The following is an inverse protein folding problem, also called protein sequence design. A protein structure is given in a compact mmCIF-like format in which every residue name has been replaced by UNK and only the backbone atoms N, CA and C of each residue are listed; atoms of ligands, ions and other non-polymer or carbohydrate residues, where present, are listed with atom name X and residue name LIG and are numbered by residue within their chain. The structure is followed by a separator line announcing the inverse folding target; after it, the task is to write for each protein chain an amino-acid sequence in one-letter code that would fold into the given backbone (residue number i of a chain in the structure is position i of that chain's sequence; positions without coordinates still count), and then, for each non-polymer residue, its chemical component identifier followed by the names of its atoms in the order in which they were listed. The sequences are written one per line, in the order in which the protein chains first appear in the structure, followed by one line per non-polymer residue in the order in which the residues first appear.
data_IF_665522178361
#
_entry.id   IF_665522178361
#
_cell.length_a   1.000
_cell.length_b   1.000
_cell.length_c   1.000
_cell.angle_alpha   90.00
_cell.angle_beta   90.00
_cell.angle_gamma   90.00
#
_symmetry.space_group_name_H-M   'P 1'
#
loop_
_entity.id
_entity.type
_entity.pdbx_description
1 polymer ?
#
# COMPACT_ATOMS: atom_id res chain seq x y z
N UNK A 1 35.60 -66.34 -25.12
CA UNK A 1 35.64 -67.09 -25.88
C UNK A 1 34.98 -66.51 -27.07
N UNK A 2 35.09 -65.94 -27.99
CA UNK A 2 36.12 -65.73 -29.25
C UNK A 2 35.76 -64.67 -29.89
N UNK A 3 36.16 -63.24 -29.76
CA UNK A 3 37.42 -62.86 -30.96
C UNK A 3 37.03 -63.33 -32.59
N UNK A 4 36.63 -62.12 -33.03
CA UNK A 4 37.76 -61.28 -34.34
C UNK A 4 36.85 -60.41 -34.69
N UNK A 5 37.45 -59.31 -35.18
CA UNK A 5 38.54 -58.28 -35.87
C UNK A 5 38.61 -58.94 -37.75
N UNK A 6 38.56 -57.04 -37.92
CA UNK A 6 38.65 -57.40 -39.88
C UNK A 6 39.72 -57.93 -40.46
N UNK A 7 39.98 -57.85 -41.99
CA UNK A 7 40.68 -56.44 -42.25
C UNK A 7 40.73 -55.68 -43.74
N UNK A 8 40.62 -54.44 -43.56
CA UNK A 8 40.95 -53.67 -44.64
C UNK A 8 40.75 -53.20 -46.29
N UNK A 9 40.65 -52.60 -46.95
CA UNK A 9 41.09 -51.57 -47.92
C UNK A 9 41.63 -52.48 -49.20
N UNK A 10 40.98 -51.75 -50.43
CA UNK A 10 41.94 -51.29 -51.61
C UNK A 10 41.10 -50.08 -52.50
N UNK A 11 41.97 -49.11 -52.96
CA UNK A 11 41.50 -47.90 -53.38
C UNK A 11 41.47 -48.56 -55.13
N UNK A 12 40.61 -47.49 -55.91
CA UNK A 12 40.65 -47.86 -57.29
C UNK A 12 39.83 -46.35 -57.87
N UNK A 13 40.82 -45.55 -58.18
CA UNK A 13 40.61 -43.88 -58.57
C UNK A 13 40.35 -44.39 -60.39
N UNK A 14 39.24 -44.07 -60.71
CA UNK A 14 39.17 -43.51 -62.18
C UNK A 14 38.72 -41.98 -62.62
N UNK A 15 39.66 -41.16 -62.66
CA UNK A 15 39.27 -39.86 -63.48
C UNK A 15 38.89 -40.27 -65.11
N UNK A 16 37.90 -39.83 -65.69
CA UNK A 16 37.76 -38.61 -66.62
C UNK A 16 36.72 -38.39 -67.35
N UNK A 17 36.59 -37.58 -67.69
CA UNK A 17 35.91 -36.60 -68.39
C UNK A 17 34.59 -36.54 -69.63
N UNK A 18 33.55 -35.92 -69.26
CA UNK A 18 32.44 -35.91 -70.13
C UNK A 18 31.81 -34.71 -69.78
N UNK A 19 32.00 -33.52 -70.31
CA UNK A 19 31.41 -32.08 -71.28
C UNK A 19 30.01 -31.67 -70.06
N UNK A 20 29.67 -30.58 -69.57
CA UNK A 20 28.71 -29.30 -69.84
C UNK A 20 27.53 -29.46 -69.86
N UNK A 21 27.12 -28.69 -69.12
CA UNK A 21 25.58 -27.74 -68.94
C UNK A 21 26.11 -27.00 -67.89
N UNK A 22 26.74 -25.54 -68.15
CA UNK A 22 26.89 -24.77 -66.87
C UNK A 22 25.23 -23.94 -66.96
N UNK A 23 24.67 -24.45 -65.61
CA UNK A 23 23.47 -24.25 -65.23
C UNK A 23 24.21 -22.85 -63.84
N UNK A 24 24.32 -21.80 -63.99
CA UNK A 24 24.46 -20.62 -63.23
C UNK A 24 24.06 -21.11 -61.74
N UNK A 25 24.34 -21.30 -60.89
CA UNK A 25 23.82 -21.47 -59.85
C UNK A 25 24.12 -20.00 -58.91
N UNK A 26 22.65 -19.38 -58.54
CA UNK A 26 22.96 -18.45 -57.32
C UNK A 26 23.63 -18.88 -56.32
N UNK A 27 24.26 -18.00 -55.31
CA UNK A 27 24.34 -18.24 -53.66
C UNK A 27 23.23 -18.70 -53.32
N UNK A 28 23.79 -19.69 -52.30
CA UNK A 28 22.52 -19.63 -51.36
C UNK A 28 22.22 -18.82 -50.43
N UNK A 29 21.65 -17.81 -50.51
CA UNK A 29 20.67 -16.97 -49.07
C UNK A 29 21.69 -17.23 -47.87
N UNK A 30 22.42 -16.65 -47.48
CA UNK A 30 23.16 -17.00 -45.98
C UNK A 30 21.63 -16.82 -45.04
N UNK A 31 21.72 -17.83 -44.51
CA UNK A 31 20.63 -17.34 -43.29
C UNK A 31 20.68 -16.21 -42.51
N UNK A 32 19.78 -15.40 -42.14
CA UNK A 32 19.73 -14.30 -41.28
C UNK A 32 20.29 -14.24 -39.74
N UNK A 33 21.26 -13.49 -39.40
CA UNK A 33 21.75 -13.44 -38.51
C UNK A 33 21.03 -13.58 -37.63
N UNK A 34 20.57 -14.61 -36.03
CA UNK A 34 20.41 -14.85 -34.86
C UNK A 34 19.83 -12.97 -34.58
N UNK A 35 18.58 -12.57 -34.64
CA UNK A 35 18.56 -11.08 -33.92
C UNK A 35 18.70 -10.81 -32.95
N UNK A 36 19.84 -10.18 -32.36
CA UNK A 36 20.45 -9.71 -30.59
C UNK A 36 18.59 -9.70 -30.56
N UNK A 37 18.85 -10.37 -28.95
CA UNK A 37 17.21 -10.94 -28.37
C UNK A 37 17.26 -9.31 -27.85
N UNK A 38 15.86 -8.40 -28.15
CA UNK A 38 15.37 -7.65 -27.77
C UNK A 38 15.93 -7.32 -25.84
N UNK A 39 15.66 -5.60 -26.28
CA UNK A 39 16.68 -5.05 -24.66
C UNK A 39 15.46 -5.98 -23.69
N UNK A 40 15.90 -6.46 -22.76
CA UNK A 40 14.96 -7.08 -21.24
C UNK A 40 15.03 -5.54 -20.83
N UNK A 41 13.53 -5.40 -20.72
CA UNK A 41 12.98 -4.03 -19.71
C UNK A 41 13.24 -4.17 -18.30
N UNK A 42 13.90 -3.10 -17.72
CA UNK A 42 14.62 -3.21 -16.70
C UNK A 42 13.34 -3.66 -15.52
N UNK A 43 13.54 -4.79 -14.65
CA UNK A 43 12.50 -5.20 -13.58
C UNK A 43 11.92 -3.61 -13.11
N UNK A 44 10.83 -3.45 -12.48
CA UNK A 44 10.35 -2.35 -12.05
C UNK A 44 10.91 -2.35 -10.69
N UNK A 45 11.16 -1.32 -10.23
CA UNK A 45 11.40 -0.89 -8.99
C UNK A 45 10.66 -0.49 -8.16
N UNK A 46 10.99 -0.56 -6.93
CA UNK A 46 9.99 -0.43 -5.19
C UNK A 46 11.02 -0.22 -4.40
N UNK A 47 10.47 0.65 -3.71
CA UNK A 47 10.52 1.38 -2.12
C UNK A 47 9.42 0.71 -1.17
N UNK A 48 9.43 -0.01 -0.44
CA UNK A 48 8.54 0.09 1.31
C UNK A 48 8.86 0.03 2.25
N UNK A 49 7.71 0.14 3.10
CA UNK A 49 7.89 0.61 4.46
C UNK A 49 7.29 -0.27 5.12
N UNK A 50 8.39 -1.07 6.34
CA UNK A 50 7.23 -1.84 6.84
C UNK A 50 7.94 -2.01 8.52
N UNK A 51 7.17 -2.29 9.18
CA UNK A 51 7.66 -3.24 10.75
C UNK A 51 8.12 -4.18 11.02
N UNK A 52 9.07 -4.35 11.91
CA UNK A 52 9.54 -5.09 12.26
C UNK A 52 10.16 -5.55 13.64
N UNK A 53 9.51 -6.89 14.13
CA UNK A 53 10.07 -6.78 15.54
C UNK A 53 11.49 -6.68 16.20
N UNK A 54 11.61 -5.96 17.24
CA UNK A 54 13.10 -5.88 17.38
C UNK A 54 13.41 -6.60 18.65
N UNK A 55 14.73 -7.21 18.75
CA UNK A 55 15.54 -8.24 19.61
C UNK A 55 16.12 -7.08 20.47
N UNK A 56 15.37 -6.72 22.27
CA UNK A 56 14.70 -8.42 22.88
C UNK A 56 13.62 -7.82 22.84
N UNK A 57 12.86 -6.30 23.00
CA UNK A 57 11.85 -6.17 22.65
C UNK A 57 11.48 -5.01 21.89
N UNK A 58 10.30 -4.33 21.18
CA UNK A 58 10.02 -3.07 20.50
C UNK A 58 9.91 -3.99 19.01
N UNK A 59 9.80 -2.49 18.35
CA UNK A 59 9.53 -2.29 16.95
C UNK A 59 10.28 -1.61 16.09
N UNK A 60 10.95 -2.26 14.99
CA UNK A 60 12.30 -1.39 14.29
C UNK A 60 11.01 -0.85 12.63
N UNK A 61 11.28 0.51 12.43
CA UNK A 61 10.91 0.79 11.07
C UNK A 61 11.83 0.56 10.50
N UNK A 62 11.57 -0.15 9.21
CA UNK A 62 12.41 -0.34 7.98
C UNK A 62 11.89 0.03 6.92
N UNK A 63 13.06 0.60 5.73
CA UNK A 63 12.92 0.68 4.40
C UNK A 63 13.12 -0.42 4.05
N UNK A 64 12.88 -0.76 2.75
CA UNK A 64 13.21 -1.90 1.73
C UNK A 64 13.38 -1.43 0.71
N UNK A 65 14.15 -1.56 -0.36
CA UNK A 65 14.31 -1.36 -1.78
C UNK A 65 14.53 -2.70 -2.85
N UNK A 66 14.11 -2.59 -3.68
CA UNK A 66 13.50 -3.47 -4.94
C UNK A 66 15.06 -4.10 -4.95
N UNK A 67 16.25 -3.40 -4.75
CA UNK A 67 17.60 -4.07 -4.61
C UNK A 67 17.81 -5.17 -3.98
N UNK A 68 16.98 -5.35 -2.66
CA UNK A 68 16.91 -6.42 -1.49
C UNK A 68 17.74 -5.43 -0.24
N UNK A 69 17.72 -4.07 -0.38
CA UNK A 69 18.46 -3.69 0.49
C UNK A 69 17.26 -3.20 1.46
N UNK A 70 18.13 -3.13 2.53
CA UNK A 70 17.22 -3.10 3.96
C UNK A 70 17.74 -1.81 4.87
N UNK A 71 17.15 -0.60 4.98
CA UNK A 71 17.69 0.20 6.10
C UNK A 71 16.49 0.39 6.87
N UNK A 72 17.05 0.10 8.38
CA UNK A 72 16.22 0.40 9.76
C UNK A 72 16.35 1.95 9.44
N UNK A 73 14.94 2.35 10.13
CA UNK A 73 14.98 3.80 10.47
C UNK A 73 14.73 4.31 11.85
N UNK A 74 14.03 3.55 12.50
CA UNK A 74 14.03 4.10 13.98
C UNK A 74 13.53 2.58 14.51
N UNK A 75 14.08 2.64 15.63
CA UNK A 75 13.12 1.52 16.88
C UNK A 75 12.90 2.17 18.04
N UNK A 76 11.17 1.81 18.52
CA UNK A 76 10.83 2.28 19.54
C UNK A 76 10.68 1.31 21.00
N UNK A 77 9.98 0.87 21.60
CA UNK A 77 9.75 0.60 22.38
C UNK A 77 8.57 0.73 22.89
N UNK A 78 7.94 -0.33 21.79
CA UNK A 78 6.17 -0.79 21.45
C UNK A 78 5.99 -1.56 20.56
N UNK A 79 5.29 -2.38 20.83
CA UNK A 79 4.80 -3.78 19.83
C UNK A 79 4.20 -3.20 18.33
N UNK A 80 4.83 -3.96 17.30
CA UNK A 80 4.56 -3.57 15.61
C UNK A 80 3.06 -3.27 15.61
N UNK A 81 1.91 -4.49 16.28
CA UNK A 81 0.71 -4.42 15.94
C UNK A 81 -0.22 -2.81 16.40
N UNK A 82 0.68 -2.50 17.09
CA UNK A 82 -0.29 -1.26 17.44
C UNK A 82 0.56 0.16 17.29
N UNK A 83 1.44 -0.20 16.44
CA UNK A 83 2.17 1.14 15.58
C UNK A 83 1.40 1.46 14.56
N UNK A 84 1.10 2.31 14.40
CA UNK A 84 0.72 3.27 12.82
C UNK A 84 1.94 4.52 12.15
N UNK A 85 2.20 4.33 11.59
CA UNK A 85 3.10 5.15 10.63
C UNK A 85 2.63 6.30 9.73
N UNK A 86 3.40 7.78 9.93
CA UNK A 86 3.21 8.79 8.74
C UNK A 86 4.71 9.08 8.56
N UNK A 87 4.27 9.23 7.10
CA UNK A 87 5.34 10.06 6.31
C UNK A 87 5.33 11.34 6.06
N UNK A 88 6.63 12.27 6.57
CA UNK A 88 6.34 13.49 5.84
C UNK A 88 6.87 13.87 4.71
N UNK A 89 6.39 15.32 3.70
CA UNK A 89 5.98 15.11 2.55
C UNK A 89 7.22 15.01 1.84
N UNK A 90 8.33 15.13 2.18
CA UNK A 90 9.98 15.29 1.55
C UNK A 90 10.39 14.12 1.79
N UNK A 91 9.77 12.88 2.36
CA UNK A 91 10.62 11.26 2.99
C UNK A 91 11.77 11.59 3.67
N UNK A 92 12.05 12.61 4.29
CA UNK A 92 13.10 12.84 5.33
C UNK A 92 13.02 12.61 6.95
N UNK A 93 11.51 12.20 6.98
CA UNK A 93 11.04 11.95 8.43
C UNK A 93 9.49 11.64 8.51
N UNK A 94 9.49 11.39 9.60
CA UNK A 94 8.22 10.38 9.85
C UNK A 94 7.91 10.20 11.72
N UNK A 95 6.75 9.77 11.39
CA UNK A 95 6.06 9.61 12.26
C UNK A 95 5.80 7.83 13.20
N UNK A 96 6.03 7.49 14.29
CA UNK A 96 5.68 6.31 14.35
C UNK A 96 4.83 6.42 15.50
N UNK A 97 3.58 5.80 15.74
CA UNK A 97 2.24 6.86 16.62
C UNK A 97 1.94 5.22 17.48
N UNK A 98 1.88 4.89 18.83
CA UNK A 98 1.31 4.21 19.34
C UNK A 98 -0.01 4.69 19.88
N UNK A 99 -1.27 3.68 19.63
CA UNK A 99 -2.64 4.29 20.11
C UNK A 99 -2.66 4.03 21.77
N UNK A 100 -2.16 3.27 22.01
CA UNK A 100 -1.85 2.42 23.76
C UNK A 100 -3.20 1.85 23.23
N UNK A 101 -3.79 1.48 24.81
CA UNK A 101 -3.97 0.26 24.61
C UNK A 101 -5.15 -0.28 26.23
N UNK A 102 -5.94 1.35 26.90
CA UNK A 102 -6.40 1.53 27.94
C UNK A 102 -5.23 1.93 29.24
N UNK A 103 -4.32 0.40 29.28
CA UNK A 103 -3.34 0.84 30.28
C UNK A 103 -2.49 1.72 29.84
N UNK A 104 -1.75 1.79 28.50
CA UNK A 104 -0.83 2.40 28.44
C UNK A 104 -1.67 3.76 27.52
N UNK A 105 -0.70 5.16 27.90
CA UNK A 105 -1.45 6.19 26.95
C UNK A 105 -0.68 5.99 25.17
N UNK A 106 -1.47 7.27 24.95
CA UNK A 106 -1.02 7.31 23.34
C UNK A 106 0.26 7.68 23.14
N UNK A 107 1.22 7.31 22.58
CA UNK A 107 2.66 7.77 22.43
C UNK A 107 2.79 7.89 20.58
N UNK A 108 3.82 8.89 20.39
CA UNK A 108 4.00 9.40 19.28
C UNK A 108 5.68 9.63 19.61
N UNK A 109 6.53 9.29 18.25
CA UNK A 109 7.93 9.51 18.00
C UNK A 109 8.14 10.52 16.42
N UNK A 110 8.79 11.26 16.55
CA UNK A 110 9.13 11.79 15.44
C UNK A 110 10.36 11.39 15.19
N UNK A 111 10.72 10.62 14.40
CA UNK A 111 11.73 10.41 13.26
C UNK A 111 12.78 10.82 12.24
N UNK A 112 13.55 11.01 12.17
CA UNK A 112 14.83 11.97 10.97
C UNK A 112 15.24 10.31 10.42
N UNK A 113 15.00 10.26 8.97
CA UNK A 113 15.44 9.15 8.75
C UNK A 113 17.11 9.20 8.11
N UNK A 114 17.68 10.45 7.75
CA UNK A 114 18.92 10.51 7.54
C UNK A 114 19.82 10.18 9.40
N UNK A 115 19.48 10.40 10.02
CA UNK A 115 20.12 10.53 11.26
C UNK A 115 19.89 9.44 12.32
N UNK A 116 18.62 9.05 11.63
CA UNK A 116 18.14 7.94 12.74
C UNK A 116 18.02 8.07 14.25
N UNK A 117 17.44 9.32 14.34
CA UNK A 117 17.42 10.02 15.33
C UNK A 117 15.50 9.76 15.62
N UNK A 118 15.15 9.14 17.07
CA UNK A 118 13.73 9.31 17.38
C UNK A 118 14.02 10.38 18.49
N UNK A 119 12.82 11.20 18.64
CA UNK A 119 12.28 12.36 19.80
C UNK A 119 11.19 11.60 19.64
N UNK A 120 11.12 12.02 21.17
CA UNK A 120 9.47 11.45 21.62
C UNK A 120 8.77 13.22 21.39
N UNK A 121 7.56 12.94 20.75
CA UNK A 121 6.24 13.27 20.20
C UNK A 121 5.55 13.84 21.54
N UNK A 122 4.69 14.99 22.14
CA UNK A 122 3.84 14.65 23.13
C UNK A 122 2.66 15.16 22.63
N UNK A 123 1.90 14.73 23.01
CA UNK A 123 0.67 14.47 21.97
C UNK A 123 -0.41 15.95 22.93
N UNK A 124 -1.62 16.57 22.08
CA UNK A 124 -1.83 17.25 22.69
C UNK A 124 -2.96 16.59 24.20
N UNK A 125 -3.16 17.41 24.98
CA UNK A 125 -3.22 16.97 26.36
C UNK A 125 -4.72 17.14 26.40
N UNK A 126 -5.58 17.60 25.69
CA UNK A 126 -7.04 17.33 25.45
C UNK A 126 -7.48 17.13 24.54
N UNK A 127 -8.29 15.99 25.05
CA UNK A 127 -9.36 14.73 24.11
C UNK A 127 -8.20 13.77 23.96
N UNK A 128 -9.02 13.11 22.76
CA UNK A 128 -8.12 11.76 22.40
C UNK A 128 -7.97 11.63 20.70
N UNK A 129 -6.67 11.76 20.86
CA UNK A 129 -5.74 11.78 19.14
C UNK A 129 -6.05 10.87 18.14
N UNK A 130 -6.76 11.26 17.31
CA UNK A 130 -7.45 9.93 16.49
C UNK A 130 -6.02 9.36 15.66
N UNK A 131 -5.43 10.88 15.00
CA UNK A 131 -4.63 10.67 13.53
C UNK A 131 -3.62 11.77 14.14
N UNK A 132 -2.56 11.19 13.32
CA UNK A 132 -1.58 12.09 13.48
C UNK A 132 -0.64 12.05 12.33
N UNK A 133 -0.15 13.09 11.78
CA UNK A 133 0.49 13.20 10.12
C UNK A 133 1.20 14.86 10.35
N UNK A 134 1.46 14.73 8.65
CA UNK A 134 2.25 16.19 8.16
C UNK A 134 1.10 16.61 7.82
N UNK A 135 1.24 18.36 7.40
CA UNK A 135 0.78 18.90 6.20
C UNK A 135 1.70 18.69 4.75
N UNK A 136 1.50 19.96 3.97
CA UNK A 136 2.50 19.49 2.84
C UNK A 136 3.43 20.22 2.84
N UNK A 137 3.40 21.24 4.02
CA UNK A 137 4.20 22.11 4.30
C UNK A 137 5.46 20.97 4.91
N UNK A 138 4.69 20.14 5.83
CA UNK A 138 6.05 19.33 6.46
C UNK A 138 6.10 19.22 7.91
N UNK A 139 4.79 20.17 8.66
CA UNK A 139 4.48 20.22 10.10
C UNK A 139 3.92 19.23 10.47
N UNK A 140 3.83 18.37 11.69
CA UNK A 140 3.28 17.50 12.29
C UNK A 140 1.70 18.47 12.63
N UNK A 141 0.71 17.31 12.43
CA UNK A 141 -0.05 17.86 12.43
C UNK A 141 -1.12 16.52 13.86
N UNK A 142 -1.81 17.13 14.42
CA UNK A 142 -2.66 16.41 15.60
C UNK A 142 -4.24 16.51 15.02
N UNK A 143 -5.17 15.10 14.33
CA UNK A 143 -6.58 15.51 14.95
C UNK A 143 -6.75 14.74 16.13
N UNK A 144 -7.98 15.66 16.47
CA UNK A 144 -8.37 14.96 18.06
C UNK A 144 -9.62 15.31 18.15
N UNK A 145 -10.23 13.66 18.50
CA UNK A 145 -11.47 13.62 19.27
C UNK A 145 -12.05 13.99 20.25
N UNK A 146 -12.86 15.42 20.60
CA UNK A 146 -13.53 16.18 21.87
C UNK A 146 -14.88 15.49 22.69
N UNK A 147 -15.22 14.14 23.50
CA UNK A 147 -16.44 13.68 23.39
C UNK A 147 -16.63 14.42 25.12
N UNK A 148 -16.02 14.35 25.81
CA UNK A 148 -15.80 14.39 27.21
C UNK A 148 -15.83 16.29 27.21
N UNK A 149 -16.52 16.44 28.92
CA UNK A 149 -16.63 17.68 28.96
C UNK A 149 -17.04 19.00 28.04
N UNK A 150 -18.28 18.79 27.45
CA UNK A 150 -18.48 19.36 26.45
C UNK A 150 -20.21 19.54 26.81
N UNK A 151 -20.44 20.49 27.03
CA UNK A 151 -21.77 20.77 27.95
C UNK A 151 -23.28 20.86 26.75
N UNK A 152 -23.96 20.03 26.49
CA UNK A 152 -24.62 20.27 25.68
C UNK A 152 -25.92 21.38 26.32
N UNK A 153 -26.83 21.86 25.25
CA UNK A 153 -27.64 22.94 25.11
C UNK A 153 -28.44 22.83 24.34
N UNK A 154 -29.92 23.64 24.58
CA UNK A 154 -30.89 23.53 24.06
C UNK A 154 -31.50 24.88 23.48
N UNK A 155 -31.42 25.37 22.38
CA UNK A 155 -32.04 27.05 22.39
C UNK A 155 -32.84 26.82 20.87
N UNK A 156 -34.31 27.26 21.28
CA UNK A 156 -34.94 27.81 20.46
C UNK A 156 -35.58 25.60 19.50
N UNK A 157 -35.11 24.75 20.07
CA UNK A 157 -35.66 23.97 19.75
C UNK A 157 -34.62 23.07 18.92
N UNK A 158 -33.24 23.61 18.93
CA UNK A 158 -32.16 22.96 18.49
C UNK A 158 -30.82 23.07 19.63
N UNK A 159 -30.34 21.69 19.45
CA UNK A 159 -28.92 21.37 20.40
C UNK A 159 -27.27 22.05 19.66
N UNK A 160 -26.96 22.37 20.91
CA UNK A 160 -25.58 22.90 20.99
C UNK A 160 -24.68 22.76 21.73
N UNK A 161 -23.29 22.43 21.58
CA UNK A 161 -22.50 22.17 22.67
C UNK A 161 -21.67 23.70 22.70
N UNK A 162 -21.43 24.20 24.12
CA UNK A 162 -20.97 25.23 24.24
C UNK A 162 -19.14 24.59 24.79
N UNK A 163 -18.04 25.35 23.87
CA UNK A 163 -16.93 25.20 24.05
C UNK A 163 -16.10 26.59 23.95
N UNK A 164 -15.29 26.77 24.87
CA UNK A 164 -14.24 28.12 24.64
C UNK A 164 -15.79 29.36 24.60
N UNK A 165 -16.51 29.61 24.95
CA UNK A 165 -17.61 30.44 24.74
C UNK A 165 -18.29 30.58 23.63
N UNK A 166 -17.62 29.56 22.65
CA UNK A 166 -18.76 29.53 21.36
C UNK A 166 -19.97 28.91 20.92
N UNK A 167 -20.45 28.39 20.56
CA UNK A 167 -21.81 27.71 20.61
C UNK A 167 -21.27 26.91 19.00
N UNK A 168 -21.56 25.71 18.98
CA UNK A 168 -21.78 24.33 17.90
C UNK A 168 -22.60 24.18 17.74
N UNK A 169 -23.35 24.11 16.69
CA UNK A 169 -25.09 23.12 16.57
C UNK A 169 -24.79 21.77 15.93
N UNK A 170 -25.58 21.19 17.06
CA UNK A 170 -24.93 19.45 16.73
C UNK A 170 -26.16 19.06 15.62
N UNK A 171 -25.67 18.37 14.40
CA UNK A 171 -26.05 17.76 13.66
C UNK A 171 -27.52 17.10 13.98
N UNK A 172 -28.47 17.02 13.44
CA UNK A 172 -29.61 16.28 13.56
C UNK A 172 -29.80 15.16 12.78
N UNK A 173 -28.67 14.19 13.08
CA UNK A 173 -28.16 12.94 12.56
C UNK A 173 -28.04 11.68 14.00
N UNK A 174 -27.73 10.56 13.30
CA UNK A 174 -27.38 9.49 14.69
C UNK A 174 -26.16 9.52 15.22
N UNK A 175 -25.40 8.93 16.03
CA UNK A 175 -24.53 9.30 16.85
C UNK A 175 -23.72 10.23 17.77
N UNK A 176 -22.79 10.04 18.36
CA UNK A 176 -22.58 10.92 19.67
C UNK A 176 -21.77 11.87 19.08
N UNK A 177 -22.79 13.05 19.56
CA UNK A 177 -22.22 14.64 18.79
C UNK A 177 -20.84 14.43 19.99
N UNK A 178 -20.13 15.62 19.12
CA UNK A 178 -18.80 16.07 19.79
C UNK A 178 -17.57 16.92 18.60
N UNK A 179 -16.66 17.75 19.01
CA UNK A 179 -15.78 18.73 18.70
C UNK A 179 -14.58 17.67 18.10
N UNK A 180 -14.25 17.75 16.92
CA UNK A 180 -13.15 17.41 16.14
C UNK A 180 -12.49 18.21 16.05
N UNK A 181 -10.80 18.26 16.63
CA UNK A 181 -9.83 19.63 16.34
C UNK A 181 -8.99 19.06 16.00
N UNK A 182 -8.20 20.01 15.16
CA UNK A 182 -7.16 20.07 14.47
C UNK A 182 -5.98 21.03 15.57
N UNK A 183 -4.42 20.30 15.55
CA UNK A 183 -3.95 21.21 16.16
C UNK A 183 -2.39 20.81 15.28
N UNK A 184 -1.66 22.01 15.05
CA UNK A 184 -0.46 21.80 14.53
C UNK A 184 0.70 22.59 15.33
N UNK A 185 1.91 21.32 15.36
CA UNK A 185 3.07 21.22 16.28
C UNK A 185 3.95 22.19 15.70
N UNK A 186 4.09 23.96 16.45
CA UNK A 186 5.15 24.62 15.78
C UNK A 186 6.19 25.19 17.29
N UNK A 187 7.44 24.67 17.02
CA UNK A 187 8.36 25.56 18.10
C UNK A 187 8.29 25.14 19.24
N UNK A 188 7.82 23.07 19.74
CA UNK A 188 7.75 22.32 20.75
C UNK A 188 5.94 22.66 21.17
N UNK A 189 5.18 23.54 20.58
CA UNK A 189 4.03 23.77 21.36
C UNK A 189 2.68 23.25 20.09
N UNK A 190 1.70 22.86 20.85
CA UNK A 190 0.29 22.64 19.69
C UNK A 190 -0.37 23.92 19.73
N UNK A 191 -0.39 24.22 18.34
CA UNK A 191 -0.89 25.26 17.93
C UNK A 191 -2.91 24.94 17.41
N UNK A 192 -3.54 25.37 17.93
CA UNK A 192 -4.86 25.34 17.68
C UNK A 192 -5.54 25.72 16.28
N UNK A 193 -5.69 24.57 14.95
CA UNK A 193 -5.95 25.03 13.89
C UNK A 193 -8.02 25.29 13.29
N UNK A 194 -8.08 24.32 13.72
CA UNK A 194 -9.58 24.36 13.43
C UNK A 194 -10.85 23.49 14.81
N UNK A 195 -11.58 24.17 14.19
CA UNK A 195 -12.97 23.39 15.78
C UNK A 195 -14.06 23.09 14.40
N UNK A 196 -14.55 21.51 14.61
CA UNK A 196 -15.80 21.01 13.82
C UNK A 196 -16.61 20.26 14.61
N UNK A 197 -17.94 20.69 14.96
CA UNK A 197 -18.92 19.52 15.11
C UNK A 197 -19.27 18.12 14.53
N UNK A 198 -19.10 17.19 14.84
CA UNK A 198 -18.93 15.90 14.44
C UNK A 198 -19.81 15.00 14.84
N UNK A 199 -20.22 13.76 14.50
CA UNK A 199 -20.59 12.71 15.35
C UNK A 199 -19.26 11.20 15.02
N UNK A 200 -19.32 11.16 16.38
CA UNK A 200 -18.76 9.67 16.44
C UNK A 200 -19.58 8.62 17.39
N UNK A 201 -18.67 7.96 16.98
CA UNK A 201 -19.21 6.33 18.02
C UNK A 201 -20.63 5.68 17.14
N UNK A 202 -20.45 5.71 15.76
CA UNK A 202 -21.05 4.48 14.59
C UNK A 202 -20.22 4.64 13.16
N UNK A 203 -21.07 3.66 12.59
CA UNK A 203 -20.52 3.18 11.60
C UNK A 203 -20.71 4.60 10.25
N UNK A 204 -19.54 5.00 9.87
CA UNK A 204 -19.87 6.05 8.78
C UNK A 204 -19.50 7.37 9.45
N UNK A 205 -19.83 7.54 10.94
CA UNK A 205 -19.48 8.98 11.41
C UNK A 205 -18.38 9.60 10.74
N UNK A 206 -18.33 10.69 10.41
CA UNK A 206 -16.98 11.33 9.75
C UNK A 206 -16.46 11.98 10.59
N UNK A 207 -16.62 11.91 12.24
CA UNK A 207 -15.41 12.14 12.98
C UNK A 207 -14.23 12.97 12.91
N UNK A 208 -13.10 13.33 12.95
CA UNK A 208 -11.98 13.88 12.70
C UNK A 208 -11.79 14.29 10.88
N UNK A 209 -12.46 13.32 10.38
CA UNK A 209 -12.26 13.36 9.20
C UNK A 209 -13.05 14.55 8.30
N UNK A 210 -14.39 15.06 9.69
CA UNK A 210 -15.33 16.45 9.22
C UNK A 210 -14.13 17.73 9.12
N UNK A 211 -12.75 17.52 9.47
CA UNK A 211 -12.13 18.76 9.50
C UNK A 211 -11.61 19.33 8.03
N UNK A 212 -11.43 20.12 7.59
CA UNK A 212 -10.70 20.30 6.40
C UNK A 212 -9.46 20.24 6.35
N UNK A 213 -9.01 20.31 7.12
CA UNK A 213 -7.37 20.24 7.65
C UNK A 213 -7.03 18.77 7.35
N UNK A 214 -7.93 17.66 7.70
CA UNK A 214 -7.84 16.06 7.52
C UNK A 214 -7.13 16.02 6.11
N UNK A 215 -8.24 16.10 5.20
CA UNK A 215 -8.09 16.32 3.91
C UNK A 215 -6.40 16.55 3.01
N UNK A 216 -5.42 17.36 4.08
CA UNK A 216 -4.66 17.95 4.04
C UNK A 216 -3.48 17.47 4.45
N UNK A 217 -3.58 16.15 4.92
CA UNK A 217 -2.49 15.12 5.28
C UNK A 217 -1.83 14.63 4.70
N UNK A 218 -0.35 13.89 4.91
CA UNK A 218 0.21 13.67 3.70
C UNK A 218 0.20 12.10 3.66
N UNK A 219 0.32 11.11 3.34
CA UNK A 219 0.39 9.58 3.33
C UNK A 219 0.85 9.28 4.79
N UNK A 220 0.05 8.19 5.37
CA UNK A 220 0.29 7.38 6.28
C UNK A 220 -0.58 6.22 6.15
N UNK A 221 -0.67 5.66 6.97
CA UNK A 221 -1.65 4.37 7.54
C UNK A 221 -2.78 4.32 8.45
N UNK A 222 -2.83 5.78 9.01
CA UNK A 222 -4.28 6.12 9.27
C UNK A 222 -5.45 6.30 8.57
N UNK A 223 -5.00 7.09 7.43
CA UNK A 223 -6.06 7.82 6.57
C UNK A 223 -5.94 7.15 5.41
N UNK A 224 -7.23 7.48 4.46
CA UNK A 224 -7.23 7.06 2.83
C UNK A 224 -5.96 7.03 2.32
N UNK A 225 -5.50 6.04 1.83
CA UNK A 225 -3.77 5.58 1.61
C UNK A 225 -4.44 5.60 -0.37
N UNK A 226 -3.69 6.17 -0.51
CA UNK A 226 -3.73 6.69 -2.23
C UNK A 226 -3.52 5.30 -3.25
N UNK A 227 -2.70 4.42 -2.25
CA UNK A 227 -2.76 3.05 -3.14
C UNK A 227 -3.45 2.32 -2.21
N UNK A 228 -5.02 2.51 -2.23
CA UNK A 228 -5.37 1.31 -1.86
C UNK A 228 -6.58 1.14 -3.01
N UNK A 229 -6.68 0.10 -3.39
CA UNK A 229 -7.62 -0.54 -4.50
C UNK A 229 -8.87 0.15 -4.08
N UNK A 230 -9.49 0.53 -5.51
CA UNK A 230 -11.08 0.70 -5.31
C UNK A 230 -12.24 -0.36 -5.11
N UNK A 231 -12.55 -1.12 -3.98
CA UNK A 231 -13.58 -2.25 -4.48
C UNK A 231 -14.67 -2.37 -4.41
N UNK A 232 -15.07 -3.05 -5.69
CA UNK A 232 -16.31 -2.88 -5.84
C UNK A 232 -17.12 -4.83 -5.52
N UNK A 233 -18.28 -4.22 -5.50
CA UNK A 233 -18.91 -5.86 -4.53
C UNK A 233 -19.24 -6.39 -6.44
N UNK A 234 -19.02 -8.03 -5.94
CA UNK A 234 -19.67 -8.58 -7.26
C UNK A 234 -20.49 -8.75 -6.74
N UNK A 235 -22.41 -8.71 -7.90
CA UNK A 235 -23.41 -9.10 -7.75
C UNK A 235 -23.29 -10.74 -7.56
N UNK A 236 -23.71 -11.70 -6.70
CA UNK A 236 -24.36 -12.94 -6.69
C UNK A 236 -25.03 -13.38 -8.35
N UNK A 237 -24.15 -14.64 -8.89
CA UNK A 237 -24.73 -14.51 -9.36
C UNK A 237 -24.32 -13.98 -11.30
N UNK A 238 -23.48 -13.07 -10.95
CA UNK A 238 -22.98 -12.57 -12.33
C UNK A 238 -22.11 -13.66 -12.67
N UNK A 239 -21.40 -13.53 -14.09
CA UNK A 239 -20.81 -13.87 -14.66
C UNK A 239 -19.08 -14.27 -14.44
N UNK A 240 -18.71 -12.77 -13.66
CA UNK A 240 -17.47 -13.24 -12.73
C UNK A 240 -17.55 -13.55 -11.66
N UNK A 241 -18.40 -13.66 -10.83
CA UNK A 241 -18.87 -14.63 -9.67
C UNK A 241 -18.82 -15.94 -9.77
N UNK A 242 -19.56 -16.60 -11.20
CA UNK A 242 -19.97 -17.99 -11.45
C UNK A 242 -18.83 -18.31 -12.08
N UNK A 243 -17.57 -17.37 -12.51
CA UNK A 243 -16.39 -18.06 -12.94
C UNK A 243 -15.80 -18.19 -11.66
N UNK A 244 -15.59 -17.12 -10.89
CA UNK A 244 -14.70 -17.57 -9.18
C UNK A 244 -15.08 -19.00 -8.72
N UNK A 245 -16.63 -19.00 -8.40
CA UNK A 245 -16.75 -20.32 -8.13
C UNK A 245 -16.69 -21.22 -8.85
N UNK A 246 -16.34 -21.15 -9.58
CA UNK A 246 -15.98 -22.59 -10.81
C UNK A 246 -14.81 -23.26 -10.61
N UNK A 247 -14.06 -22.10 -10.36
CA UNK A 247 -12.32 -22.31 -10.21
C UNK A 247 -12.23 -22.10 -8.67
N UNK A 248 -12.62 -21.96 -7.94
CA UNK A 248 -12.89 -21.72 -6.39
C UNK A 248 -13.55 -22.35 -5.42
N UNK A 249 -13.35 -24.13 -5.57
CA UNK A 249 -14.00 -24.87 -4.98
C UNK A 249 -14.08 -24.64 -3.29
N UNK A 250 -12.75 -24.64 -2.86
CA UNK A 250 -12.24 -24.41 -1.17
C UNK A 250 -12.20 -23.12 -1.32
N UNK A 251 -12.46 -22.34 -0.44
CA UNK A 251 -11.56 -20.55 0.10
C UNK A 251 -10.84 -20.73 1.36
N UNK A 252 -10.80 -22.36 1.85
CA UNK A 252 -9.86 -22.52 3.13
C UNK A 252 -10.00 -21.88 4.13
N UNK A 253 -11.45 -21.66 4.13
CA UNK A 253 -11.97 -20.67 5.47
C UNK A 253 -13.52 -21.13 5.44
N UNK A 254 -14.03 -20.73 6.48
CA UNK A 254 -15.92 -20.77 6.75
C UNK A 254 -16.48 -19.21 6.73
N UNK A 255 -15.37 -17.95 6.57
CA UNK A 255 -15.88 -17.08 6.71
C UNK A 255 -17.22 -16.85 5.56
N UNK A 256 -18.70 -16.43 6.09
CA UNK A 256 -19.23 -15.78 5.38
C UNK A 256 -19.12 -14.61 4.97
N UNK A 257 -19.61 -13.99 3.25
CA UNK A 257 -18.77 -13.01 2.56
C UNK A 257 -19.15 -12.86 0.89
N UNK A 258 -18.78 -12.16 0.42
CA UNK A 258 -18.81 -12.05 -1.10
C UNK A 258 -17.81 -12.10 -1.60
N UNK A 259 -17.90 -12.12 -2.78
CA UNK A 259 -16.96 -11.89 -4.12
C UNK A 259 -16.40 -10.46 -4.56
N UNK A 260 -15.68 -9.78 -4.25
CA UNK A 260 -15.07 -8.41 -4.81
C UNK A 260 -13.80 -8.04 -5.55
N UNK A 261 -14.55 -7.18 -6.97
CA UNK A 261 -13.74 -6.88 -7.94
C UNK A 261 -13.15 -5.68 -7.33
N UNK A 262 -11.56 -5.59 -7.95
CA UNK A 262 -10.92 -4.54 -7.56
C UNK A 262 -10.28 -4.50 -9.35
N UNK A 263 -10.77 -2.99 -9.75
CA UNK A 263 -10.02 -2.58 -11.02
C UNK A 263 -8.56 -2.21 -11.31
N UNK A 264 -7.76 -2.90 -12.10
CA UNK A 264 -6.70 -2.59 -12.38
C UNK A 264 -6.17 -1.84 -13.36
N UNK A 265 -5.09 -1.14 -13.71
CA UNK A 265 -4.70 -1.31 -15.63
C UNK A 265 -4.24 -2.45 -15.97
N UNK A 266 -4.20 -3.71 -15.42
CA UNK A 266 -3.66 -5.48 -16.03
C UNK A 266 -4.60 -6.13 -15.75
N UNK A 267 -6.02 -5.63 -15.99
CA UNK A 267 -7.32 -6.23 -15.29
C UNK A 267 -7.56 -6.47 -13.80
N UNK A 268 -8.61 -6.85 -14.02
CA UNK A 268 -9.43 -7.13 -12.66
C UNK A 268 -8.44 -8.21 -12.06
N UNK A 269 -8.56 -7.63 -10.21
CA UNK A 269 -8.23 -8.33 -9.06
C UNK A 269 -9.42 -9.04 -8.12
N UNK A 270 -9.38 -10.42 -8.06
CA UNK A 270 -10.61 -10.87 -7.06
C UNK A 270 -10.23 -11.33 -5.92
N UNK A 271 -10.79 -10.88 -4.58
CA UNK A 271 -10.48 -11.16 -3.65
C UNK A 271 -12.23 -12.18 -2.73
N UNK A 272 -11.85 -12.16 -1.27
CA UNK A 272 -13.11 -12.25 -0.87
C UNK A 272 -13.12 -11.76 0.00
N UNK A 273 -14.48 -10.49 0.57
CA UNK A 273 -14.49 -10.14 1.50
C UNK A 273 -15.41 -10.62 2.53
N UNK A 274 -15.08 -10.86 3.85
CA UNK A 274 -15.70 -11.31 5.04
C UNK A 274 -16.77 -10.46 5.30
N UNK A 275 -17.84 -11.15 5.81
CA UNK A 275 -18.86 -10.30 5.95
C UNK A 275 -18.59 -10.81 7.59
N UNK A 276 -17.81 -9.37 8.32
CA UNK A 276 -17.72 -9.21 9.51
C UNK A 276 -18.24 -8.12 10.46
N UNK A 277 -17.88 -7.49 11.48
CA UNK A 277 -18.31 -6.75 11.83
C UNK A 277 -17.15 -5.45 11.72
N UNK A 278 -16.43 -5.53 10.89
CA UNK A 278 -15.86 -4.89 10.13
C UNK A 278 -15.21 -5.56 8.96
N UNK A 279 -15.61 -5.37 8.05
CA UNK A 279 -15.60 -6.31 6.27
C UNK A 279 -14.08 -6.17 6.32
N UNK A 280 -13.74 -7.76 6.04
CA UNK A 280 -11.71 -7.66 5.59
C UNK A 280 -11.95 -8.28 4.36
N UNK A 281 -10.99 -8.16 4.04
CA UNK A 281 -10.32 -9.15 2.22
C UNK A 281 -9.60 -10.43 2.95
N UNK A 282 -9.97 -11.17 2.26
CA UNK A 282 -9.03 -12.45 2.41
C UNK A 282 -9.03 -13.20 1.20
N UNK A 283 -8.29 -14.24 1.30
CA UNK A 283 -7.87 -15.14 0.49
C UNK A 283 -8.96 -15.97 0.27
N UNK A 284 -9.31 -16.40 -1.22
CA UNK A 284 -8.80 -16.44 -2.27
C UNK A 284 -8.81 -15.53 -2.97
N UNK A 285 -6.85 -15.14 -3.53
CA UNK A 285 -6.87 -13.94 -4.49
C UNK A 285 -6.88 -14.19 -5.77
N UNK A 286 -7.43 -13.66 -6.74
CA UNK A 286 -7.40 -14.07 -8.40
C UNK A 286 -7.42 -12.98 -8.77
N UNK A 287 -6.47 -12.87 -10.05
CA UNK A 287 -6.63 -12.15 -11.03
C UNK A 287 -6.66 -12.78 -12.70
N UNK A 288 -6.49 -11.96 -13.67
CA UNK A 288 -6.70 -12.58 -15.15
C UNK A 288 -5.66 -12.89 -15.57
N UNK A 289 -4.98 -13.59 -16.47
CA UNK A 289 -3.98 -14.28 -17.15
C UNK A 289 -4.27 -15.19 -18.36
N UNK A 290 -4.24 -14.58 -19.63
CA UNK A 290 -5.16 -15.18 -20.84
C UNK A 290 -6.22 -15.84 -20.68
N UNK A 291 -7.60 -15.09 -19.93
CA UNK A 291 -8.77 -15.00 -19.90
C UNK A 291 -9.15 -16.06 -18.68
N UNK A 292 -8.25 -16.62 -18.14
CA UNK A 292 -8.33 -17.67 -16.47
C UNK A 292 -8.16 -17.01 -15.66
N UNK A 293 -9.00 -17.28 -14.31
CA UNK A 293 -8.68 -17.08 -13.22
C UNK A 293 -7.60 -17.62 -12.44
N UNK A 294 -6.37 -16.94 -12.00
CA UNK A 294 -5.24 -17.38 -11.56
C UNK A 294 -4.88 -17.22 -9.89
N UNK A 295 -4.34 -18.07 -8.88
CA UNK A 295 -3.98 -17.22 -7.92
C UNK A 295 -2.23 -16.60 -8.55
N UNK A 296 -1.96 -15.16 -7.73
CA UNK A 296 -0.85 -14.99 -7.60
C UNK A 296 0.25 -15.72 -7.49
N UNK A 297 1.16 -15.76 -8.51
CA UNK A 297 2.59 -16.64 -8.27
C UNK A 297 2.94 -16.66 -6.94
N UNK A 298 3.34 -18.08 -6.38
CA UNK A 298 3.93 -18.25 -5.07
C UNK A 298 3.20 -17.39 -3.59
N UNK A 299 1.96 -17.35 -3.55
CA UNK A 299 1.33 -16.22 -2.72
C UNK A 299 1.59 -17.00 -1.38
N UNK A 300 1.46 -18.11 -1.08
CA UNK A 300 2.29 -18.87 0.13
C UNK A 300 1.14 -18.25 1.38
N UNK A 301 0.09 -18.03 1.22
CA UNK A 301 -0.48 -17.43 2.35
C UNK A 301 -1.66 -17.91 3.21
N UNK A 302 -1.74 -17.97 4.58
CA UNK A 302 -2.54 -18.94 5.50
C UNK A 302 -4.13 -18.70 4.39
N UNK A 303 -5.35 -19.56 4.43
CA UNK A 303 -6.31 -19.22 3.65
C UNK A 303 -7.27 -18.34 4.35
N UNK A 304 -6.89 -18.48 6.22
CA UNK A 304 -7.70 -17.57 6.88
C UNK A 304 -6.53 -16.31 6.90
N UNK A 305 -6.22 -15.80 6.17
CA UNK A 305 -5.46 -14.83 6.69
C UNK A 305 -6.16 -13.50 5.69
N UNK A 306 -6.40 -12.33 6.49
CA UNK A 306 -6.90 -11.12 5.80
C UNK A 306 -5.64 -10.52 5.57
N UNK A 307 -6.14 -10.15 4.04
CA UNK A 307 -5.19 -9.31 3.47
C UNK A 307 -6.07 -8.09 3.31
N UNK A 308 -4.57 -6.95 3.29
CA UNK A 308 -4.79 -5.16 2.72
C UNK A 308 -3.82 -5.24 0.99
N UNK A 309 -4.73 -5.06 0.36
CA UNK A 309 -4.26 -4.76 -1.19
C UNK A 309 -4.08 -3.36 -1.68
N UNK A 310 -2.56 -3.16 -1.98
CA UNK A 310 -1.96 -1.42 -2.79
C UNK A 310 -1.54 -1.87 -4.14
N UNK A 311 -1.85 -1.14 -4.87
CA UNK A 311 -1.24 -0.76 -6.20
C UNK A 311 -1.42 0.55 -6.53
N UNK A 312 0.34 0.40 -6.91
CA UNK A 312 1.10 1.67 -7.68
C UNK A 312 1.29 1.31 -8.79
N UNK A 313 1.45 2.08 -9.89
CA UNK A 313 1.15 1.91 -11.31
C UNK A 313 1.19 0.19 -11.59
N UNK A 314 2.01 -0.51 -11.87
CA UNK A 314 1.62 -2.06 -12.19
C UNK A 314 2.40 -2.82 -10.98
N UNK A 315 2.65 -2.27 -9.86
CA UNK A 315 3.74 -3.32 -8.88
C UNK A 315 1.70 -3.37 -7.62
N UNK A 316 1.66 -4.63 -7.58
CA UNK A 316 0.33 -5.11 -6.25
C UNK A 316 1.37 -5.43 -6.01
N UNK A 317 1.39 -4.83 -3.95
CA UNK A 317 1.34 -4.80 -3.20
C UNK A 317 0.41 -5.61 -1.95
N UNK A 318 0.51 -6.98 -1.77
CA UNK A 318 -0.63 -7.81 -1.03
C UNK A 318 0.40 -7.91 0.15
N UNK A 319 -0.09 -7.44 1.67
CA UNK A 319 0.12 -7.51 2.80
C UNK A 319 -0.67 -8.49 3.25
N UNK A 320 -0.39 -9.25 4.46
CA UNK A 320 -0.71 -10.10 5.06
C UNK A 320 -0.68 -9.74 6.44
N UNK A 321 -0.99 -10.46 7.57
CA UNK A 321 -0.72 -9.71 9.22
C UNK A 321 1.08 -9.67 9.31
N UNK A 322 1.56 -10.70 8.67
CA UNK A 322 3.13 -11.11 9.13
C UNK A 322 3.85 -11.50 8.14
N UNK A 323 3.62 -10.46 6.83
CA UNK A 323 4.39 -11.11 5.51
C UNK A 323 3.36 -10.14 4.46
N UNK A 324 4.37 -9.65 3.68
CA UNK A 324 4.41 -8.95 2.32
C UNK A 324 4.76 -9.78 1.05
N UNK A 325 3.66 -9.59 -0.25
CA UNK A 325 4.46 -9.86 -1.25
C UNK A 325 4.32 -9.04 -2.06
N UNK A 326 5.23 -8.84 -3.11
CA UNK A 326 5.28 -7.68 -4.05
C UNK A 326 5.38 -8.28 -5.52
N UNK A 327 4.39 -8.19 -6.47
CA UNK A 327 4.15 -8.30 -7.66
C UNK A 327 3.65 -7.18 -8.64
N UNK A 328 4.84 -7.87 -9.90
CA UNK A 328 4.16 -7.05 -10.96
C UNK A 328 3.61 -7.88 -11.78
N UNK A 329 2.53 -6.62 -11.80
CA UNK A 329 0.86 -6.98 -12.30
C UNK A 329 0.90 -7.20 -14.03
N UNK A 330 1.86 -6.72 -14.73
CA UNK A 330 1.90 -6.61 -15.83
C UNK A 330 2.29 -7.93 -16.24
N UNK A 331 3.63 -8.51 -15.74
CA UNK A 331 4.39 -9.40 -15.88
C UNK A 331 3.20 -11.08 -15.34
N UNK A 332 2.70 -10.52 -14.38
CA UNK A 332 2.04 -11.26 -13.19
C UNK A 332 3.37 -12.33 -12.19
N UNK A 333 4.69 -11.40 -12.51
CA UNK A 333 5.45 -12.70 -11.47
C UNK A 333 5.73 -11.59 -10.03
N UNK A 334 5.90 -12.77 -9.00
CA UNK A 334 6.54 -12.23 -7.99
C UNK A 334 7.73 -11.41 -8.02
N UNK A 335 7.93 -10.53 -7.82
CA UNK A 335 9.15 -9.89 -7.09
C UNK A 335 9.85 -10.11 -6.14
N UNK A 336 9.42 -9.75 -4.60
CA UNK A 336 9.63 -10.07 -3.41
C UNK A 336 8.58 -10.99 -2.66
N UNK A 337 9.24 -11.72 -1.55
CA UNK A 337 8.33 -12.34 -0.77
C UNK A 337 9.19 -11.54 0.70
N UNK A 338 8.41 -11.38 1.66
CA UNK A 338 8.54 -10.34 3.07
C UNK A 338 8.04 -11.28 4.19
N UNK A 339 9.07 -11.82 5.14
CA UNK A 339 7.96 -13.01 6.55
C UNK A 339 8.77 -11.64 7.50
N UNK A 340 7.90 -12.03 8.62
CA UNK A 340 8.22 -11.36 9.81
C UNK A 340 8.04 -10.12 9.63
N UNK A 341 7.47 -9.41 8.89
CA UNK A 341 6.98 -7.67 8.72
C UNK A 341 5.50 -7.43 9.05
N UNK A 342 5.11 -5.97 9.39
CA UNK A 342 3.32 -5.74 9.50
C UNK A 342 3.56 -4.62 9.32
N UNK A 343 2.09 -4.35 8.42
CA UNK A 343 2.12 -2.94 8.14
C UNK A 343 2.57 -2.28 6.62
N UNK A 344 2.90 -3.20 5.94
CA UNK A 344 3.83 -3.54 4.87
C UNK A 344 2.82 -2.23 3.83
N UNK A 345 3.55 -0.97 3.04
CA UNK A 345 2.94 -0.36 2.42
C UNK A 345 4.28 0.12 0.93
N UNK A 346 4.02 0.72 -0.09
CA UNK A 346 4.76 1.56 -0.69
C UNK A 346 5.28 2.63 -0.13
N UNK A 347 6.52 3.05 -0.01
CA UNK A 347 7.32 4.10 0.42
C UNK A 347 6.63 5.08 -0.34
N UNK A 348 6.33 6.24 0.40
CA UNK A 348 5.61 7.98 -0.17
C UNK A 348 6.49 8.19 -1.45
N UNK A 349 5.57 8.68 -2.54
CA UNK A 349 6.06 9.52 -3.65
C UNK A 349 6.34 11.04 -2.95
N UNK A 350 7.32 11.64 -2.64
CA UNK A 350 8.04 12.80 -2.55
C UNK A 350 7.20 13.46 -3.77
N UNK A 351 6.35 14.40 -2.79
CA UNK A 351 6.21 15.70 -3.42
C UNK A 351 6.99 16.74 -4.03
N UNK A 352 7.14 16.73 -5.01
CA UNK A 352 8.17 17.77 -5.67
C UNK A 352 7.48 19.02 -5.34
N UNK A 353 7.41 19.74 -4.47
CA UNK A 353 7.10 21.19 -4.44
C UNK A 353 7.55 21.86 -5.67
N UNK A 354 6.68 22.00 -6.40
CA UNK A 354 7.04 23.04 -7.71
C UNK A 354 6.90 24.19 -7.31
N UNK A 355 7.92 25.12 -6.96
CA UNK A 355 7.70 26.39 -6.43
C UNK A 355 7.00 27.25 -7.57
N UNK A 356 5.48 27.61 -7.60
CA UNK A 356 5.16 28.14 -8.32
C UNK A 356 5.84 29.60 -8.33
N UNK A 357 6.33 30.29 -9.43
CA UNK A 357 6.97 31.71 -9.31
C UNK A 357 6.13 32.45 -9.30
N UNK A 358 6.37 33.60 -8.48
CA UNK A 358 5.15 34.61 -8.74
C UNK A 358 5.28 35.08 -9.65
N UNK A 359 3.95 35.20 -10.67
CA UNK A 359 3.53 36.09 -11.56
C UNK A 359 4.61 37.42 -11.23
N UNK A 360 5.34 38.18 -11.69
CA UNK A 360 5.59 39.39 -11.67
C UNK A 360 4.46 40.36 -11.84
N UNK A 361 3.87 40.87 -11.29
CA UNK A 361 2.86 42.02 -11.31
C UNK A 361 3.46 43.35 -12.52
N UNK A 362 2.95 43.10 -13.74
CA UNK A 362 3.05 43.95 -14.83
C UNK A 362 2.13 45.09 -14.65
N UNK A 363 3.04 46.30 -13.83
CA UNK A 363 2.72 47.63 -13.69
C UNK A 363 2.12 48.07 -14.98
N UNK A 364 1.07 48.59 -15.75
CA UNK A 364 1.03 49.74 -17.21
C UNK A 364 0.10 50.48 -16.65
N UNK A 365 -0.36 51.45 -17.60
CA UNK A 365 1.11 52.70 -17.19
C UNK A 365 0.06 53.97 -16.56
#
# INVERSE_FOLDING_TARGET
MDRRLGPALILGSALLLGSACKKSEDPAPEAPAPKPPAPTEPAPSYTLSFLEAASPSGCTWTRHESTGTRKPLATVDAVCERLKLAWGPRGRQGLMVDRGNGELPPRAWQVDFESAQTNRLLLPESGHTDTLGFDEEGHVVALVSQLDDLPRKMDSGREYLLHEGKRYLVPDADGTPGLAHAYRHDAGQWKHLETVVSLFEMDGAAGTNALATASRLTSSTFMRDPDRLVESELVEGSEDAARLDAVVKDRGHTAYGMWISMETHQGPLYAWEAASELPTLMLPLRWEVNDKLVEPEQLALAPTSSVELRMRDHLLLVSAEQSARVYDAKTKKRLAALESVRGASFWPRQRTVTAAVPASAVTAP
#
